data_IF_780933772311
#
_entry.id   IF_780933772311
#
_cell.length_a   1.000
_cell.length_b   1.000
_cell.length_c   1.000
_cell.angle_alpha   90.00
_cell.angle_beta   90.00
_cell.angle_gamma   90.00
#
_symmetry.space_group_name_H-M   'P 1'
#
loop_
_entity.id
_entity.type
_entity.pdbx_description
1 polymer ?
#
# COMPACT_ATOMS: atom_id res chain seq x y z
N UNK A 1 -6.27 20.78 -20.86
CA UNK A 1 -4.94 20.60 -20.43
C UNK A 1 -4.71 21.00 -19.13
N UNK A 2 -5.09 19.84 -18.26
CA UNK A 2 -5.32 20.08 -16.65
C UNK A 2 -3.77 19.37 -16.32
N UNK A 3 -2.62 19.95 -16.00
CA UNK A 3 -1.52 20.26 -15.27
C UNK A 3 -1.53 18.88 -14.77
N UNK A 4 -0.64 17.97 -15.09
CA UNK A 4 0.62 16.63 -14.31
C UNK A 4 0.67 17.49 -13.48
N UNK A 5 0.58 17.08 -12.05
CA UNK A 5 1.53 16.55 -10.74
C UNK A 5 1.55 15.42 -10.73
N UNK A 6 1.85 14.81 -11.67
CA UNK A 6 2.78 13.39 -11.37
C UNK A 6 3.61 12.96 -9.89
N UNK A 7 2.40 13.51 -8.69
CA UNK A 7 2.90 13.24 -7.50
C UNK A 7 2.58 11.93 -7.37
N UNK A 8 3.28 10.85 -7.99
CA UNK A 8 2.89 9.19 -8.08
C UNK A 8 3.41 9.36 -6.39
N UNK A 9 2.15 8.62 -5.72
CA UNK A 9 2.96 8.87 -4.05
C UNK A 9 3.14 7.20 -4.07
N UNK A 10 4.21 7.28 -3.21
CA UNK A 10 4.63 6.18 -2.78
C UNK A 10 3.98 4.65 -2.59
N UNK A 11 2.69 4.64 -2.61
CA UNK A 11 1.82 3.88 -2.52
C UNK A 11 1.04 3.26 -3.68
N UNK A 12 1.13 4.49 -5.06
CA UNK A 12 0.80 4.67 -6.61
C UNK A 12 1.83 3.57 -7.18
N UNK A 13 3.26 3.28 -6.19
CA UNK A 13 3.98 2.30 -7.21
C UNK A 13 4.09 0.98 -7.10
N UNK A 14 4.80 0.24 -8.55
CA UNK A 14 4.43 -1.59 -8.12
C UNK A 14 4.67 -1.80 -6.78
N UNK A 15 4.13 -2.98 -6.02
CA UNK A 15 5.33 -3.60 -4.78
C UNK A 15 6.93 -3.94 -5.56
N UNK A 16 7.05 -4.65 -6.77
CA UNK A 16 7.90 -4.93 -7.18
C UNK A 16 9.33 -3.76 -7.73
N UNK A 17 9.04 -2.52 -7.50
CA UNK A 17 9.43 -1.39 -8.06
C UNK A 17 10.30 -0.87 -6.81
N UNK A 18 8.93 -0.73 -5.22
CA UNK A 18 8.67 -0.31 -4.15
C UNK A 18 9.72 -1.25 -3.40
N UNK A 19 9.73 -2.20 -3.12
CA UNK A 19 10.20 -3.89 -2.72
C UNK A 19 11.12 -5.05 -3.58
N UNK A 20 12.33 -5.06 -3.55
CA UNK A 20 13.35 -6.16 -3.68
C UNK A 20 12.59 -7.37 -3.41
N UNK A 21 11.89 -7.31 -2.25
CA UNK A 21 11.52 -8.52 -2.23
C UNK A 21 10.07 -9.23 -2.74
N UNK A 22 9.67 -8.41 -3.04
CA UNK A 22 7.98 -9.00 -3.92
C UNK A 22 8.53 -8.59 -5.13
N UNK A 23 7.91 -9.82 -6.14
CA UNK A 23 7.55 -9.80 -7.76
C UNK A 23 6.13 -8.98 -7.96
N UNK A 24 5.64 -8.60 -6.97
CA UNK A 24 3.86 -8.19 -7.55
C UNK A 24 3.94 -7.39 -7.93
N UNK A 25 3.42 -7.21 -9.40
CA UNK A 25 3.13 -5.73 -10.39
C UNK A 25 2.01 -5.21 -9.69
N UNK A 26 1.08 -5.58 -8.35
CA UNK A 26 -0.01 -5.05 -7.64
C UNK A 26 0.57 -3.46 -7.04
N UNK A 27 -0.27 -2.41 -7.34
CA UNK A 27 0.38 -1.26 -6.55
C UNK A 27 0.13 -1.72 -4.92
N UNK A 28 1.39 -0.83 -4.14
CA UNK A 28 1.59 -0.76 -3.09
C UNK A 28 0.29 -0.40 -2.23
N UNK A 29 -0.56 0.34 -2.82
CA UNK A 29 -1.86 0.99 -2.49
C UNK A 29 -2.91 -0.08 -2.19
N UNK A 30 -3.14 -1.23 -3.35
CA UNK A 30 -3.75 -2.29 -3.14
C UNK A 30 -3.77 -3.33 -2.30
N UNK A 31 -2.60 -3.49 -2.49
CA UNK A 31 -1.60 -4.95 -1.08
C UNK A 31 -2.26 -4.36 0.50
N UNK A 32 -1.79 -2.68 0.74
CA UNK A 32 -2.39 -2.32 1.92
C UNK A 32 -3.87 -2.32 2.04
N UNK A 33 -4.58 -1.90 1.09
CA UNK A 33 -5.96 -2.04 0.69
C UNK A 33 -6.40 -3.41 1.34
N UNK A 34 -6.10 -4.56 0.29
CA UNK A 34 -6.33 -5.87 1.24
C UNK A 34 -6.09 -6.23 2.38
N UNK A 35 -4.61 -6.00 2.98
CA UNK A 35 -4.40 -6.31 4.02
C UNK A 35 -5.57 -5.30 5.11
N UNK A 36 -5.76 -3.95 5.30
CA UNK A 36 -7.01 -3.64 6.15
C UNK A 36 -8.53 -4.20 5.46
N UNK A 37 -8.54 -4.78 4.70
CA UNK A 37 -9.79 -5.17 4.26
C UNK A 37 -10.15 -6.51 4.96
N UNK A 38 -9.39 -7.41 4.97
CA UNK A 38 -8.90 -8.82 6.16
C UNK A 38 -9.08 -8.39 7.08
N UNK A 39 -8.21 -7.52 7.80
CA UNK A 39 -8.35 -6.56 9.20
C UNK A 39 -9.63 -6.42 9.54
N UNK A 40 -10.23 -5.63 8.91
CA UNK A 40 -11.73 -5.32 9.03
C UNK A 40 -12.45 -5.85 9.04
N UNK A 41 -12.40 -7.33 8.51
CA UNK A 41 -13.39 -8.04 8.31
C UNK A 41 -14.51 -7.75 6.70
N UNK A 42 -13.50 -7.11 5.48
CA UNK A 42 -14.21 -6.71 4.29
C UNK A 42 -15.11 -5.58 4.54
N UNK A 43 -14.89 -4.94 5.69
CA UNK A 43 -15.53 -3.55 5.90
C UNK A 43 -14.69 -2.03 4.97
N UNK A 44 -15.39 -2.05 3.59
CA UNK A 44 -14.69 -1.02 2.87
C UNK A 44 -14.93 0.26 3.32
N UNK A 45 -15.79 0.91 4.89
CA UNK A 45 -15.82 2.44 5.01
C UNK A 45 -15.20 2.36 6.33
N UNK A 46 -14.11 1.14 6.98
CA UNK A 46 -13.38 1.70 7.86
C UNK A 46 -11.71 1.17 7.06
N UNK A 47 -12.12 0.70 6.23
CA UNK A 47 -10.35 0.09 5.16
C UNK A 47 -10.45 1.86 4.25
N UNK A 48 -11.69 2.23 3.92
CA UNK A 48 -11.06 4.05 2.91
C UNK A 48 -10.56 4.53 4.40
N UNK A 49 -11.68 4.53 5.29
CA UNK A 49 -10.92 5.36 6.72
C UNK A 49 -9.41 5.16 7.12
N UNK A 50 -8.79 4.32 7.12
CA UNK A 50 -7.30 3.67 7.19
C UNK A 50 -6.57 4.19 6.24
N UNK A 51 -6.97 4.16 4.92
CA UNK A 51 -6.50 4.15 4.08
C UNK A 51 -6.36 5.67 3.75
N UNK A 52 -6.65 6.41 4.18
CA UNK A 52 -6.29 8.16 3.91
C UNK A 52 -5.31 8.15 4.36
N UNK A 53 -4.73 8.37 5.92
CA UNK A 53 -3.34 8.40 6.13
C UNK A 53 -2.20 7.99 5.43
N UNK A 54 -2.61 7.05 4.73
CA UNK A 54 -1.40 6.17 3.91
C UNK A 54 -0.92 7.08 2.83
N UNK A 55 -2.22 8.13 2.36
CA UNK A 55 -2.11 8.97 1.36
C UNK A 55 -1.38 10.13 1.80
N UNK A 56 -1.30 10.62 2.94
CA UNK A 56 -0.41 11.71 3.07
C UNK A 56 0.74 11.27 4.33
N UNK A 57 0.92 9.63 4.35
CA UNK A 57 1.85 9.59 5.51
C UNK A 57 3.05 9.55 4.74
N UNK A 58 4.69 9.35 5.45
CA UNK A 58 6.05 9.66 4.54
C UNK A 58 5.93 8.31 3.79
N UNK A 59 6.75 8.35 2.88
CA UNK A 59 7.22 6.71 2.36
C UNK A 59 7.91 5.79 3.02
N UNK A 60 8.66 6.25 3.96
CA UNK A 60 9.21 5.90 4.71
C UNK A 60 8.24 5.07 5.67
N UNK A 61 7.42 5.65 6.06
CA UNK A 61 6.29 4.86 7.42
C UNK A 61 5.61 3.83 6.39
N UNK A 62 4.98 4.08 5.34
CA UNK A 62 4.53 3.01 4.85
C UNK A 62 5.10 1.91 4.04
N UNK A 63 6.29 1.92 3.96
CA UNK A 63 7.10 1.03 4.00
C UNK A 63 7.42 0.15 4.68
N UNK A 64 7.64 1.03 5.31
CA UNK A 64 7.96 0.07 7.24
C UNK A 64 6.49 -0.63 7.38
N UNK A 65 5.37 -0.07 7.38
CA UNK A 65 3.80 -0.88 7.79
C UNK A 65 4.34 -2.00 6.57
N UNK A 66 4.39 -1.90 5.08
CA UNK A 66 4.31 -3.21 4.36
C UNK A 66 5.60 -4.17 4.80
N UNK A 67 6.27 -3.29 4.88
CA UNK A 67 7.55 -4.54 5.35
C UNK A 67 7.32 -5.34 6.66
N UNK A 68 6.26 -4.89 7.56
CA UNK A 68 5.77 -5.46 8.59
C UNK A 68 5.11 -6.16 8.29
N UNK A 69 3.96 -5.66 8.09
CA UNK A 69 2.38 -6.44 8.28
C UNK A 69 2.49 -7.35 6.40
N UNK A 70 2.76 -6.54 5.37
CA UNK A 70 2.78 -7.66 4.14
C UNK A 70 3.90 -8.53 3.69
N UNK A 71 5.09 -7.53 3.91
CA UNK A 71 6.32 -8.89 4.09
C UNK A 71 6.02 -10.21 4.98
N UNK A 72 5.03 -10.85 4.61
CA UNK A 72 4.70 -12.14 4.79
C UNK A 72 5.81 -12.98 4.05
N UNK A 73 6.97 -12.90 4.25
CA UNK A 73 7.83 -14.14 3.93
C UNK A 73 7.06 -15.27 3.51
N UNK A 74 6.48 -15.86 2.32
CA UNK A 74 6.19 -16.66 1.67
C UNK A 74 5.89 -17.98 3.08
N UNK A 75 4.84 -17.59 3.63
CA UNK A 75 4.11 -18.49 5.03
C UNK A 75 3.82 -19.58 4.39
N UNK A 76 4.24 -20.69 3.70
CA UNK A 76 4.51 -21.98 3.58
C UNK A 76 3.24 -22.79 2.73
#
# INVERSE_FOLDING_TARGET
MAKTVDETLFIDYQMSDAFDWSDSEMPVRDAIWDYLMEKNSHDTLKTEADMKPFMTMAEADVRDFVEKNLKTVASK
#
